data_IF_020930255727
#
_entry.id   IF_020930255727
#
_cell.length_a   1.000
_cell.length_b   1.000
_cell.length_c   1.000
_cell.angle_alpha   90.00
_cell.angle_beta   90.00
_cell.angle_gamma   90.00
#
_symmetry.space_group_name_H-M   'P 1'
#
loop_
_entity.id
_entity.type
_entity.pdbx_description
1 polymer ?
#
# COMPACT_ATOMS: atom_id res chain seq x y z
N UNK A 1 8.30 2.72 11.87
CA UNK A 1 7.67 2.17 13.13
C UNK A 1 6.99 2.96 13.78
N UNK A 2 6.98 4.14 13.32
CA UNK A 2 6.66 5.30 14.27
C UNK A 2 4.68 5.12 13.73
N UNK A 3 4.31 5.22 12.85
CA UNK A 3 3.20 5.09 12.37
C UNK A 3 2.13 3.98 13.60
N UNK A 4 2.23 2.91 14.44
CA UNK A 4 1.77 1.86 14.80
C UNK A 4 1.55 3.01 16.46
N UNK A 5 2.41 3.41 16.75
CA UNK A 5 1.82 4.46 17.64
C UNK A 5 0.43 5.40 17.48
N UNK A 6 1.22 6.30 16.38
CA UNK A 6 -0.05 7.41 15.83
C UNK A 6 -1.40 6.98 15.27
N UNK A 7 -1.48 5.52 14.74
CA UNK A 7 -2.89 4.49 14.23
C UNK A 7 -3.48 4.49 15.89
N UNK A 8 -3.09 4.09 16.77
CA UNK A 8 -3.12 3.49 18.20
C UNK A 8 -4.05 4.87 19.05
N UNK A 9 -2.80 5.81 18.50
CA UNK A 9 -3.44 7.44 19.51
C UNK A 9 -4.98 7.94 18.27
N UNK A 10 -4.23 7.67 17.57
CA UNK A 10 -5.47 8.05 16.20
C UNK A 10 -6.80 7.19 16.45
N UNK A 11 -7.07 6.15 16.31
CA UNK A 11 -7.86 4.89 16.78
C UNK A 11 -8.70 5.21 18.06
N UNK A 12 -7.75 5.62 19.09
CA UNK A 12 -8.48 6.10 20.22
C UNK A 12 -9.11 7.73 20.41
N UNK A 13 -8.70 8.19 19.45
CA UNK A 13 -9.38 10.18 19.32
C UNK A 13 -10.55 9.80 18.34
N UNK A 14 -10.84 8.68 17.70
CA UNK A 14 -11.53 8.81 16.49
C UNK A 14 -10.72 9.39 15.24
N UNK A 15 -9.78 9.24 14.95
CA UNK A 15 -9.02 10.27 14.25
C UNK A 15 -8.23 8.99 12.94
N UNK A 16 -9.08 8.77 12.05
CA UNK A 16 -8.57 7.56 11.00
C UNK A 16 -7.90 8.17 9.91
N UNK A 17 -7.23 7.95 9.13
CA UNK A 17 -6.33 8.57 8.33
C UNK A 17 -7.02 7.90 7.29
N UNK A 18 -7.36 9.51 6.21
CA UNK A 18 -8.36 9.51 5.29
C UNK A 18 -7.72 9.21 3.65
N UNK A 19 -6.42 9.19 4.04
CA UNK A 19 -5.62 9.12 2.99
C UNK A 19 -4.07 8.43 3.28
N UNK A 20 -3.74 7.46 2.22
CA UNK A 20 -2.54 6.83 1.92
C UNK A 20 -1.70 7.63 2.14
N UNK A 21 -0.65 7.79 2.95
CA UNK A 21 0.47 8.77 3.45
C UNK A 21 1.94 8.02 2.87
N UNK A 22 2.64 8.72 2.28
CA UNK A 22 3.96 8.09 1.72
C UNK A 22 5.00 8.84 2.29
N UNK A 23 5.92 6.78 3.18
CA UNK A 23 6.85 7.94 3.78
C UNK A 23 8.32 6.58 3.13
N UNK A 24 9.17 6.55 3.45
CA UNK A 24 10.61 5.83 3.00
C UNK A 24 10.21 4.31 2.58
N UNK A 25 9.78 4.09 2.99
CA UNK A 25 8.69 2.24 3.34
C UNK A 25 8.05 2.41 2.00
N UNK A 26 6.85 2.93 1.75
CA UNK A 26 5.23 3.12 1.16
C UNK A 26 5.89 3.55 -0.26
N UNK A 27 6.94 4.20 -0.35
CA UNK A 27 7.23 4.85 -1.89
C UNK A 27 7.67 3.87 -2.77
N UNK A 28 8.79 2.72 -2.13
CA UNK A 28 9.25 1.78 -2.82
C UNK A 28 8.02 0.82 -3.33
N UNK A 29 6.95 0.58 -2.35
CA UNK A 29 5.76 -0.34 -3.04
C UNK A 29 4.82 0.64 -3.74
N UNK A 30 4.43 1.98 -3.68
CA UNK A 30 3.70 2.32 -4.40
C UNK A 30 4.79 2.79 -5.76
N UNK A 31 6.05 2.75 -5.92
CA UNK A 31 6.65 3.09 -7.39
C UNK A 31 6.53 1.56 -7.87
N UNK A 32 6.30 0.21 -7.24
CA UNK A 32 6.51 -0.65 -7.96
C UNK A 32 4.97 -0.81 -8.57
N UNK A 33 3.76 0.15 -7.90
CA UNK A 33 2.95 -0.39 -8.18
C UNK A 33 1.93 0.43 -9.28
N UNK A 34 2.90 1.46 -9.79
CA UNK A 34 3.29 2.57 -10.71
C UNK A 34 2.15 3.69 -10.34
N UNK A 35 2.15 3.91 -8.77
CA UNK A 35 1.14 4.60 -8.27
C UNK A 35 2.17 6.31 -8.41
N UNK A 36 1.60 7.26 -7.66
CA UNK A 36 2.49 8.68 -7.73
C UNK A 36 3.01 8.36 -6.50
N UNK A 37 4.47 7.93 -6.34
CA UNK A 37 5.33 7.40 -5.14
C UNK A 37 5.47 9.13 -5.00
N UNK A 38 5.65 9.93 -5.80
CA UNK A 38 6.32 11.20 -4.75
C UNK A 38 5.61 12.06 -3.87
N UNK A 39 4.36 11.55 -4.43
CA UNK A 39 2.78 12.85 -3.92
C UNK A 39 3.61 12.95 -2.33
N UNK A 40 3.20 13.50 -0.95
CA UNK A 40 2.85 13.22 -0.05
C UNK A 40 2.08 12.26 0.69
N UNK A 41 1.02 12.21 -0.23
CA UNK A 41 0.26 11.20 -0.07
C UNK A 41 -0.82 10.61 -1.20
N UNK A 42 -1.65 9.26 -1.40
CA UNK A 42 -2.63 8.78 -2.40
C UNK A 42 -4.15 8.77 -1.72
N UNK A 43 -4.48 9.57 -3.13
CA UNK A 43 -6.29 9.04 -2.37
C UNK A 43 -7.03 7.89 -2.82
N UNK A 44 -7.46 7.60 -1.62
CA UNK A 44 -7.98 6.43 -1.84
C UNK A 44 -8.53 5.91 -3.61
N UNK A 45 -9.18 6.90 -4.14
CA UNK A 45 -9.90 6.99 -5.50
C UNK A 45 -8.53 6.54 -6.68
N UNK A 46 -7.39 6.84 -6.38
CA UNK A 46 -6.12 6.68 -7.25
C UNK A 46 -5.45 5.23 -7.19
N UNK A 47 -5.95 4.73 -6.06
CA UNK A 47 -5.46 3.18 -5.91
C UNK A 47 -6.10 1.80 -7.17
N UNK A 48 -5.39 1.21 -6.83
CA UNK A 48 -6.43 -0.19 -7.76
C UNK A 48 -6.91 -0.81 -7.09
N UNK A 49 -7.75 -0.81 -8.01
CA UNK A 49 -9.36 -1.45 -7.88
C UNK A 49 -9.45 -2.47 -6.00
N UNK A 50 -8.42 -3.52 -6.20
CA UNK A 50 -8.40 -4.23 -4.99
C UNK A 50 -8.01 -3.73 -3.70
N UNK A 51 -7.02 -2.40 -3.73
CA UNK A 51 -7.04 -2.07 -2.46
C UNK A 51 -7.75 -0.61 -2.24
N UNK A 52 -8.66 -0.18 -2.98
CA UNK A 52 -9.99 1.05 -2.88
C UNK A 52 -10.90 0.49 -1.44
N UNK A 53 -10.91 -0.78 -1.34
CA UNK A 53 -12.00 -1.37 -0.83
C UNK A 53 -11.43 -1.25 0.53
N UNK A 54 -9.94 -1.03 1.46
CA UNK A 54 -9.29 -1.32 2.60
C UNK A 54 -8.98 0.00 2.82
N UNK A 55 -8.81 0.20 4.16
CA UNK A 55 -8.70 1.44 4.87
C UNK A 55 -7.27 2.33 4.88
N UNK A 56 -7.26 3.54 4.59
CA UNK A 56 -5.91 3.92 4.02
C UNK A 56 -4.21 3.36 4.82
N UNK A 57 -4.42 2.91 5.94
CA UNK A 57 -3.73 2.68 6.90
C UNK A 57 -3.04 0.79 6.59
N UNK A 58 -4.33 0.28 6.03
CA UNK A 58 -4.16 -0.78 5.70
C UNK A 58 -3.19 -1.11 4.24
N UNK A 59 -3.58 -0.08 3.26
CA UNK A 59 -2.94 0.03 2.64
C UNK A 59 -1.33 0.46 2.43
N UNK A 60 -1.46 1.55 3.27
CA UNK A 60 0.02 1.60 3.60
C UNK A 60 0.88 0.68 4.36
N UNK A 61 0.86 -0.13 5.42
CA UNK A 61 1.15 -1.17 5.95
C UNK A 61 1.17 -2.15 4.16
N UNK A 62 0.67 -2.62 3.58
CA UNK A 62 0.96 -3.74 2.57
C UNK A 62 2.03 -2.76 1.65
N UNK A 63 1.84 -1.58 1.01
CA UNK A 63 2.91 -0.81 0.39
C UNK A 63 4.73 -0.77 1.21
N UNK A 64 4.32 -0.63 2.52
CA UNK A 64 5.87 -0.81 3.53
C UNK A 64 5.87 -2.39 3.35
N UNK A 65 5.40 -3.11 3.89
CA UNK A 65 6.24 -4.26 3.85
C UNK A 65 5.96 -5.29 2.98
N UNK A 66 5.12 -5.56 2.63
CA UNK A 66 4.96 -6.48 0.69
C UNK A 66 5.56 -5.05 0.35
N UNK A 67 6.42 -4.52 0.14
CA UNK A 67 6.84 -3.89 -0.90
C UNK A 67 7.52 -4.56 -2.20
N UNK A 68 8.17 -5.39 -1.37
CA UNK A 68 9.18 -6.45 -2.18
C UNK A 68 8.70 -7.68 -3.00
N UNK A 69 7.44 -7.98 -2.77
CA UNK A 69 6.55 -8.83 -3.12
C UNK A 69 6.13 -8.03 -4.67
N UNK A 70 5.94 -6.75 -4.57
CA UNK A 70 5.75 -6.04 -5.70
C UNK A 70 6.69 -6.04 -7.12
N UNK A 71 7.25 -6.85 -7.67
CA UNK A 71 7.78 -7.24 -8.91
C UNK A 71 7.51 -6.27 -9.83
N UNK A 72 8.28 -4.96 -10.26
CA UNK A 72 8.26 -4.36 -11.23
C UNK A 72 7.62 -4.86 -12.43
N UNK A 73 6.65 -4.07 -12.45
CA UNK A 73 6.00 -4.18 -13.51
C UNK A 73 7.02 -4.22 -15.08
N UNK A 74 7.68 -5.43 -15.43
CA UNK A 74 7.62 -5.85 -16.98
C UNK A 74 6.54 -6.67 -16.97
N UNK A 75 6.04 -6.97 -17.98
CA UNK A 75 4.42 -7.29 -18.06
C UNK A 75 4.20 -8.79 -17.12
N UNK A 76 3.32 -8.82 -16.46
CA UNK A 76 2.73 -10.24 -15.84
C UNK A 76 2.88 -11.22 -16.06
N UNK A 77 3.75 -12.04 -16.01
CA UNK A 77 4.05 -13.84 -15.95
C UNK A 77 3.17 -14.17 -15.41
N UNK A 78 2.37 -15.00 -16.12
CA UNK A 78 1.26 -15.75 -15.72
C UNK A 78 1.67 -16.23 -14.34
N UNK A 79 1.15 -16.66 -13.38
CA UNK A 79 1.39 -17.25 -12.44
C UNK A 79 1.59 -18.82 -12.83
N UNK A 80 2.25 -19.60 -12.97
CA UNK A 80 2.94 -20.71 -13.17
C UNK A 80 2.06 -21.49 -12.13
N UNK A 81 0.69 -21.59 -11.90
CA UNK A 81 0.61 -22.66 -10.69
C UNK A 81 0.46 -23.80 -11.38
N UNK A 82 1.77 -24.89 -11.00
CA UNK A 82 1.75 -26.27 -11.55
C UNK A 82 0.72 -27.11 -10.38
N UNK A 83 -0.84 -26.89 -11.57
CA UNK A 83 -1.61 -28.44 -10.81
C UNK A 83 -1.03 -29.68 -11.56
N UNK A 84 -0.24 -30.11 -10.46
CA UNK A 84 -0.02 -31.60 -10.38
C UNK A 84 -1.13 -32.14 -10.31
N UNK A 85 -1.96 -32.60 -10.99
CA UNK A 85 -2.73 -34.02 -11.12
C UNK A 85 -1.45 -35.25 -11.31
#
# INVERSE_FOLDING_TARGET
>A
MVYDTALRIGARLGLEPERVYIHSGTRVGARRLGLDWRAKWIEPKDLPKPLRSLPPWQVEDILCIYKDWFTQGRAAQPIRIETTF
#
